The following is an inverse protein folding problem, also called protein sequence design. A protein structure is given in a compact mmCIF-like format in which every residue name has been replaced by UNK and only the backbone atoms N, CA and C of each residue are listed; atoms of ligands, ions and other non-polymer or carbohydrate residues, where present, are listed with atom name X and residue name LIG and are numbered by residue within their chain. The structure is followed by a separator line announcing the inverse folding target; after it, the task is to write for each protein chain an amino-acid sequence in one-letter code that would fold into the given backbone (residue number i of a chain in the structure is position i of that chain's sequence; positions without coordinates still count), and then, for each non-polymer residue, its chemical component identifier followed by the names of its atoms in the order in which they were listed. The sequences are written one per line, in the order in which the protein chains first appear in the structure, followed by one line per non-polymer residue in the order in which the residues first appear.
data_IF_429626343828
#
_entry.id   IF_429626343828
#
_cell.length_a   1.000
_cell.length_b   1.000
_cell.length_c   1.000
_cell.angle_alpha   90.00
_cell.angle_beta   90.00
_cell.angle_gamma   90.00
#
_symmetry.space_group_name_H-M   'P 1'
#
loop_
_entity.id
_entity.type
_entity.pdbx_description
1 polymer ?
#
# COMPACT_ATOMS: atom_id res chain seq x y z
N UNK A 1 6.93 6.37 -47.01
CA UNK A 1 5.88 7.07 -47.21
C UNK A 1 4.84 6.53 -46.27
N UNK A 2 4.01 6.46 -45.83
CA UNK A 2 2.66 6.56 -45.05
C UNK A 2 1.97 6.81 -45.93
N UNK A 3 0.34 6.97 -46.77
CA UNK A 3 -0.27 7.32 -47.23
C UNK A 3 -0.99 6.96 -45.62
N UNK A 4 -1.51 8.22 -45.14
CA UNK A 4 -2.79 8.13 -44.13
C UNK A 4 -4.45 7.82 -44.75
N UNK A 5 -5.12 7.16 -44.30
CA UNK A 5 -6.26 7.36 -45.91
C UNK A 5 -6.99 8.98 -45.30
N UNK A 6 -7.73 9.38 -46.08
CA UNK A 6 -8.31 10.79 -45.72
C UNK A 6 -9.44 10.98 -44.88
N UNK A 7 -9.29 11.40 -43.27
CA UNK A 7 -9.63 11.13 -42.17
C UNK A 7 -11.82 11.53 -42.60
N UNK A 8 -11.68 12.32 -43.80
CA UNK A 8 -13.00 12.61 -44.51
C UNK A 8 -13.98 11.72 -44.92
N UNK A 9 -13.26 11.25 -45.61
CA UNK A 9 -13.79 9.92 -46.50
C UNK A 9 -13.92 8.34 -45.61
N UNK A 10 -12.94 8.43 -44.49
CA UNK A 10 -13.24 7.27 -43.89
C UNK A 10 -14.56 7.86 -42.28
N UNK A 11 -14.83 9.09 -42.32
CA UNK A 11 -15.77 9.81 -41.38
C UNK A 11 -17.39 9.29 -42.11
N UNK A 12 -16.94 9.79 -43.24
CA UNK A 12 -18.68 9.05 -44.37
C UNK A 12 -18.75 7.81 -44.44
N UNK A 13 -17.45 6.98 -44.49
CA UNK A 13 -17.59 5.08 -44.50
C UNK A 13 -18.10 4.82 -43.36
N UNK A 14 -18.29 5.02 -42.27
CA UNK A 14 -18.43 5.05 -40.77
C UNK A 14 -19.99 5.41 -40.46
N UNK A 15 -20.68 6.68 -41.20
CA UNK A 15 -21.39 7.06 -41.35
C UNK A 15 -22.70 6.11 -41.96
N UNK A 16 -21.93 5.98 -43.14
CA UNK A 16 -22.78 4.80 -44.60
C UNK A 16 -23.03 3.66 -43.91
N UNK A 17 -22.06 3.08 -43.03
CA UNK A 17 -21.73 1.23 -42.80
C UNK A 17 -22.13 1.50 -41.45
N UNK A 18 -22.65 2.30 -41.10
CA UNK A 18 -22.83 2.43 -39.49
C UNK A 18 -23.66 0.69 -38.67
N UNK A 19 -24.35 0.59 -39.70
CA UNK A 19 -25.26 -0.72 -39.01
C UNK A 19 -24.52 -2.00 -39.23
N UNK A 20 -23.16 -2.33 -40.32
CA UNK A 20 -22.54 -3.02 -40.83
C UNK A 20 -21.42 -3.28 -39.74
N UNK A 21 -20.83 -2.13 -38.96
CA UNK A 21 -20.16 -2.17 -38.17
C UNK A 21 -20.38 -2.60 -36.87
N UNK A 22 -21.88 -2.17 -36.66
CA UNK A 22 -22.43 -2.40 -35.11
C UNK A 22 -22.80 -4.13 -35.13
N UNK A 23 -23.19 -4.43 -36.55
CA UNK A 23 -23.46 -5.93 -36.66
C UNK A 23 -22.25 -6.71 -36.47
N UNK A 24 -21.45 -6.28 -36.78
CA UNK A 24 -19.57 -6.74 -36.52
C UNK A 24 -19.62 -6.82 -35.43
N UNK A 25 -19.31 -5.48 -33.97
CA UNK A 25 -19.48 -5.64 -32.88
C UNK A 25 -20.24 -6.46 -32.08
N UNK A 26 -21.80 -6.64 -32.44
CA UNK A 26 -22.41 -7.84 -31.81
C UNK A 26 -22.13 -9.22 -31.99
N UNK A 27 -21.89 -9.38 -33.43
CA UNK A 27 -21.07 -10.71 -33.60
C UNK A 27 -19.85 -11.42 -32.47
N UNK A 28 -18.70 -10.23 -32.35
CA UNK A 28 -17.96 -10.50 -31.22
C UNK A 28 -18.52 -10.56 -29.90
N UNK A 29 -19.76 -10.71 -29.67
CA UNK A 29 -20.59 -11.31 -28.57
C UNK A 29 -19.65 -10.45 -27.46
N UNK A 30 -19.85 -8.74 -27.49
CA UNK A 30 -19.55 -8.29 -26.47
C UNK A 30 -17.92 -8.32 -26.55
N UNK A 31 -16.68 -8.59 -26.93
CA UNK A 31 -15.50 -8.70 -27.46
C UNK A 31 -14.89 -7.33 -27.90
N UNK A 32 -15.58 -6.58 -28.67
CA UNK A 32 -15.29 -5.50 -29.61
C UNK A 32 -16.55 -4.28 -29.24
N UNK A 33 -16.25 -3.30 -28.95
CA UNK A 33 -17.55 -2.49 -28.65
C UNK A 33 -17.41 -1.69 -30.53
N UNK A 34 -18.29 -0.68 -30.91
CA UNK A 34 -17.77 0.21 -31.49
C UNK A 34 -16.95 0.52 -32.23
N UNK A 35 -16.34 1.35 -30.99
CA UNK A 35 -15.25 1.91 -31.28
C UNK A 35 -14.16 1.41 -31.41
N UNK A 36 -13.74 0.02 -30.88
CA UNK A 36 -12.57 -0.29 -31.02
C UNK A 36 -12.95 -0.99 -32.43
N UNK A 37 -14.32 -1.37 -32.97
CA UNK A 37 -14.03 -2.00 -34.22
C UNK A 37 -13.70 -0.79 -35.35
N UNK A 38 -13.91 0.17 -35.03
CA UNK A 38 -13.63 1.57 -35.83
C UNK A 38 -12.59 1.91 -36.13
N UNK A 39 -11.81 1.70 -34.51
CA UNK A 39 -10.31 2.17 -34.48
C UNK A 39 -9.28 0.61 -35.23
N UNK A 40 -10.05 -0.35 -35.41
CA UNK A 40 -9.48 -1.69 -36.03
C UNK A 40 -9.47 -1.32 -37.54
N UNK A 41 -10.75 -0.66 -37.86
CA UNK A 41 -11.32 -0.65 -39.31
C UNK A 41 -10.27 0.41 -40.10
N UNK A 42 -9.83 1.42 -39.48
CA UNK A 42 -8.69 2.53 -39.32
C UNK A 42 -7.35 1.78 -39.82
N UNK A 43 -6.99 0.74 -38.63
CA UNK A 43 -5.47 0.34 -38.60
C UNK A 43 -5.29 -0.75 -40.03
N UNK A 44 -6.89 -1.43 -40.20
CA UNK A 44 -6.87 -2.39 -41.64
C UNK A 44 -6.58 -1.13 -42.65
N UNK A 45 -7.62 -0.67 -42.84
CA UNK A 45 -7.58 0.41 -43.80
C UNK A 45 -5.87 0.72 -44.65
N UNK A 46 -5.66 1.02 -43.72
CA UNK A 46 -3.80 1.56 -43.39
C UNK A 46 -2.92 0.70 -44.08
N UNK A 47 -3.28 -0.79 -42.90
CA UNK A 47 -2.24 -1.89 -43.62
C UNK A 47 -2.73 -2.42 -45.37
N UNK A 48 -4.14 -1.95 -45.56
CA UNK A 48 -4.37 -2.63 -47.17
C UNK A 48 -3.98 -1.54 -48.54
N UNK A 49 -4.01 -0.19 -47.19
CA UNK A 49 -3.05 0.85 -48.89
C UNK A 49 -1.14 0.26 -48.97
N UNK A 50 -0.62 -0.10 -47.93
CA UNK A 50 0.55 -0.09 -47.81
C UNK A 50 0.84 -1.77 -48.76
N UNK A 51 0.16 -2.34 -48.62
CA UNK A 51 0.51 -3.91 -49.41
C UNK A 51 -0.36 -3.96 -50.69
N UNK A 52 -0.93 -3.23 -51.16
CA UNK A 52 -2.05 -3.28 -52.57
C UNK A 52 -1.65 -1.75 -53.44
N UNK A 53 -0.64 -2.35 -54.17
CA UNK A 53 -0.46 -1.29 -54.88
C UNK A 53 -2.02 -0.31 -55.94
N UNK A 54 -3.07 -0.98 -55.13
CA UNK A 54 -4.13 -0.34 -55.73
C UNK A 54 -4.45 0.86 -54.71
N UNK A 55 -4.63 2.07 -55.25
CA UNK A 55 -5.27 3.34 -54.32
C UNK A 55 -7.23 2.91 -53.78
N UNK A 56 -6.84 2.23 -52.55
CA UNK A 56 -8.72 1.94 -51.56
C UNK A 56 -8.81 3.04 -51.45
N UNK A 57 -10.10 3.90 -52.50
CA UNK A 57 -11.02 4.14 -52.54
C UNK A 57 -12.19 4.09 -51.39
N UNK A 58 -12.50 5.12 -50.26
CA UNK A 58 -12.84 4.58 -49.33
C UNK A 58 -14.69 4.94 -49.77
N UNK A 59 -14.85 5.47 -51.12
CA UNK A 59 -15.93 5.71 -51.46
C UNK A 59 -16.59 4.67 -51.79
N UNK A 60 -15.56 3.78 -53.04
CA UNK A 60 -16.28 2.81 -53.41
C UNK A 60 -16.82 1.34 -52.72
N UNK A 61 -18.18 1.07 -53.22
CA UNK A 61 -18.95 0.23 -52.73
C UNK A 61 -18.28 -1.31 -52.21
N UNK A 62 -17.31 -1.40 -53.62
CA UNK A 62 -16.92 -2.80 -53.03
C UNK A 62 -15.59 -2.92 -52.62
N UNK A 63 -14.81 -1.63 -52.23
CA UNK A 63 -13.52 -1.48 -51.48
C UNK A 63 -14.43 -1.64 -50.03
N UNK A 64 -15.25 -0.95 -49.93
CA UNK A 64 -16.28 -1.12 -48.54
C UNK A 64 -16.67 -3.06 -47.86
N UNK A 65 -17.34 -3.21 -48.70
CA UNK A 65 -17.07 -4.50 -48.62
C UNK A 65 -16.32 -5.90 -48.56
N UNK A 66 -15.14 -5.40 -49.30
CA UNK A 66 -13.91 -6.16 -49.30
C UNK A 66 -13.26 -5.84 -47.73
N UNK A 67 -13.51 -4.81 -46.89
CA UNK A 67 -12.70 -4.24 -46.13
C UNK A 67 -13.59 -4.74 -44.71
N UNK A 68 -14.86 -4.47 -45.01
CA UNK A 68 -16.07 -5.32 -44.23
C UNK A 68 -15.85 -6.56 -43.73
N UNK A 69 -15.63 -7.36 -44.91
CA UNK A 69 -15.34 -9.15 -44.93
C UNK A 69 -13.71 -9.44 -44.04
N UNK A 70 -12.85 -8.38 -44.49
CA UNK A 70 -11.71 -8.68 -43.71
C UNK A 70 -12.02 -8.72 -42.18
N UNK A 71 -12.82 -7.33 -41.65
CA UNK A 71 -13.16 -7.30 -40.20
C UNK A 71 -13.45 -8.14 -39.63
N UNK A 72 -14.75 -8.63 -40.27
CA UNK A 72 -15.69 -9.86 -39.88
C UNK A 72 -14.46 -11.36 -39.92
N UNK A 73 -13.69 -11.43 -40.93
CA UNK A 73 -12.60 -12.08 -40.38
C UNK A 73 -12.12 -11.94 -39.22
N UNK A 74 -11.16 -11.37 -39.48
CA UNK A 74 -10.22 -11.13 -38.17
C UNK A 74 -10.79 -10.77 -36.96
N UNK A 75 -11.88 -10.25 -36.45
CA UNK A 75 -12.41 -9.90 -35.60
C UNK A 75 -13.71 -11.01 -34.66
N UNK A 76 -14.22 -11.69 -36.06
CA UNK A 76 -15.43 -12.76 -35.45
C UNK A 76 -15.06 -14.06 -35.72
N UNK A 77 -13.92 -14.30 -36.75
CA UNK A 77 -13.64 -15.60 -37.21
C UNK A 77 -12.27 -16.36 -36.49
N UNK A 78 -11.67 -15.49 -36.48
CA UNK A 78 -9.98 -16.20 -36.35
C UNK A 78 -9.38 -15.23 -35.03
N UNK A 79 -9.98 -14.73 -34.48
CA UNK A 79 -9.85 -14.05 -32.86
C UNK A 79 -9.93 -15.70 -32.43
N UNK A 80 -9.20 -16.42 -31.62
CA UNK A 80 -9.02 -17.41 -30.84
C UNK A 80 -10.35 -17.91 -29.85
N UNK A 81 -10.71 -18.83 -29.93
CA UNK A 81 -11.67 -19.43 -29.33
C UNK A 81 -10.91 -19.56 -27.67
N UNK A 82 -10.05 -19.08 -27.45
CA UNK A 82 -9.29 -19.22 -25.93
C UNK A 82 -10.17 -17.89 -25.12
N UNK A 83 -9.51 -17.16 -26.29
CA UNK A 83 -9.81 -15.51 -25.74
C UNK A 83 -11.41 -15.06 -25.44
N UNK A 84 -12.25 -15.77 -26.55
CA UNK A 84 -13.84 -15.83 -26.11
C UNK A 84 -14.58 -16.37 -25.21
N UNK A 85 -13.69 -17.08 -23.80
CA UNK A 85 -13.88 -17.82 -22.75
C UNK A 85 -13.11 -16.98 -21.45
N UNK A 86 -12.09 -15.92 -21.94
CA UNK A 86 -11.52 -15.43 -20.83
C UNK A 86 -12.42 -14.45 -20.46
N UNK A 87 -12.13 -13.98 -18.53
CA UNK A 87 -12.79 -13.11 -18.47
C UNK A 87 -12.32 -11.58 -18.45
N UNK A 88 -13.04 -10.82 -18.72
CA UNK A 88 -12.32 -9.62 -18.88
C UNK A 88 -12.42 -8.50 -17.45
N UNK A 89 -11.09 -7.94 -17.60
CA UNK A 89 -10.91 -7.33 -16.09
C UNK A 89 -10.89 -6.14 -16.62
N UNK A 90 -10.90 -5.47 -17.71
CA UNK A 90 -11.21 -3.86 -17.66
C UNK A 90 -12.45 -3.76 -17.92
N UNK A 91 -13.37 -4.69 -18.08
CA UNK A 91 -14.90 -3.93 -17.87
C UNK A 91 -16.25 -4.92 -17.00
N UNK A 92 -16.68 -4.42 -16.18
CA UNK A 92 -17.81 -4.63 -15.60
C UNK A 92 -18.76 -6.11 -16.30
N UNK A 93 -18.74 -6.70 -15.98
CA UNK A 93 -19.84 -7.68 -16.61
C UNK A 93 -21.28 -7.22 -17.20
N UNK A 94 -21.43 -7.48 -18.24
CA UNK A 94 -23.12 -6.61 -18.87
C UNK A 94 -23.99 -7.37 -17.75
N UNK A 95 -24.84 -6.47 -16.52
CA UNK A 95 -25.77 -7.07 -15.50
C UNK A 95 -25.58 -6.44 -14.57
N UNK A 96 -24.04 -6.33 -14.13
CA UNK A 96 -24.28 -5.98 -12.56
C UNK A 96 -24.48 -4.23 -12.44
N UNK A 97 -25.43 -3.97 -11.82
CA UNK A 97 -25.85 -2.62 -11.46
C UNK A 97 -24.89 -1.61 -9.88
N UNK A 98 -23.80 -2.29 -10.09
CA UNK A 98 -23.30 -2.21 -8.95
C UNK A 98 -21.72 -0.75 -9.32
N UNK A 99 -22.35 0.54 -9.18
CA UNK A 99 -20.95 1.52 -9.19
C UNK A 99 -20.44 1.01 -8.22
N UNK A 100 -19.01 -0.07 -8.00
CA UNK A 100 -18.22 0.02 -7.38
C UNK A 100 -17.68 -1.23 -6.85
N UNK A 101 -17.96 -1.95 -7.37
CA UNK A 101 -18.05 -4.04 -6.75
C UNK A 101 -16.84 -3.72 -7.91
N UNK A 102 -15.86 -4.14 -6.91
CA UNK A 102 -14.49 -4.80 -7.20
C UNK A 102 -14.67 -6.17 -7.92
N UNK A 103 -14.15 -6.42 -9.59
CA UNK A 103 -14.43 -7.32 -10.58
C UNK A 103 -14.34 -8.73 -9.94
N UNK A 104 -14.80 -9.54 -9.89
CA UNK A 104 -15.60 -10.93 -9.79
C UNK A 104 -13.90 -11.50 -9.24
N UNK A 105 -12.96 -11.55 -10.32
CA UNK A 105 -11.54 -12.61 -10.44
C UNK A 105 -10.80 -11.32 -9.58
N UNK A 106 -10.84 -10.13 -9.04
CA UNK A 106 -10.46 -9.37 -8.37
C UNK A 106 -9.75 -10.47 -6.83
N UNK A 107 -10.34 -10.74 -5.81
CA UNK A 107 -10.17 -11.74 -4.98
C UNK A 107 -9.39 -12.71 -5.25
N UNK A 108 -9.60 -13.53 -6.41
CA UNK A 108 -9.06 -14.72 -6.56
C UNK A 108 -7.37 -14.30 -6.84
N UNK A 109 -7.15 -12.87 -7.33
CA UNK A 109 -5.69 -12.09 -7.49
C UNK A 109 -4.98 -11.33 -5.89
N UNK A 110 -5.73 -11.63 -4.84
CA UNK A 110 -5.08 -11.76 -3.79
C UNK A 110 -4.20 -12.82 -2.97
N UNK A 111 -3.09 -12.40 -3.60
CA UNK A 111 -2.09 -13.66 -2.76
C UNK A 111 -1.99 -13.32 -1.48
N UNK A 112 -1.94 -14.45 -0.79
CA UNK A 112 -2.02 -14.58 1.14
C UNK A 112 -3.24 -13.83 1.65
N UNK A 113 -4.51 -14.12 1.03
CA UNK A 113 -5.92 -13.36 1.86
C UNK A 113 -5.31 -11.47 2.19
N UNK A 114 -4.71 -11.26 1.22
CA UNK A 114 -4.48 -9.53 1.42
C UNK A 114 -3.40 -9.15 2.71
N UNK A 115 -2.51 -9.81 2.99
CA UNK A 115 -1.15 -9.77 3.87
C UNK A 115 -0.53 -9.20 3.00
N UNK A 116 0.04 -7.98 3.46
CA UNK A 116 0.58 -7.06 2.58
C UNK A 116 1.99 -7.39 3.45
N UNK A 117 3.25 -7.88 2.73
CA UNK A 117 4.53 -8.49 3.03
C UNK A 117 5.37 -7.39 2.76
N UNK A 118 5.12 -6.18 2.56
CA UNK A 118 5.76 -4.80 2.98
C UNK A 118 5.37 -4.24 4.44
N UNK A 119 3.97 -4.45 5.06
CA UNK A 119 3.93 -3.86 6.13
C UNK A 119 4.32 -5.12 7.08
N UNK A 120 4.52 -6.45 6.78
CA UNK A 120 4.82 -7.09 7.94
C UNK A 120 6.44 -6.72 7.80
N UNK A 121 7.25 -6.79 7.04
CA UNK A 121 8.64 -6.19 6.93
C UNK A 121 9.01 -4.68 7.66
N UNK A 122 7.96 -4.17 7.52
CA UNK A 122 7.60 -2.61 8.23
C UNK A 122 7.89 -2.79 10.03
N UNK A 123 7.02 -3.62 9.94
CA UNK A 123 6.95 -4.17 11.71
C UNK A 123 7.88 -4.88 11.86
N UNK A 124 8.93 -5.64 11.51
CA UNK A 124 10.18 -6.49 11.84
C UNK A 124 11.12 -5.39 11.68
N UNK A 125 11.25 -4.34 10.98
CA UNK A 125 12.59 -3.59 11.30
C UNK A 125 12.14 -3.10 12.30
N UNK A 126 10.79 -2.25 12.69
CA UNK A 126 10.58 -1.49 13.87
C UNK A 126 10.71 -1.91 15.54
N UNK A 127 10.44 -3.06 15.17
CA UNK A 127 10.80 -4.15 16.79
C UNK A 127 12.83 -3.71 17.08
N UNK A 128 12.92 -4.59 15.67
CA UNK A 128 14.53 -4.38 15.76
C UNK A 128 15.11 -3.01 15.56
N UNK A 129 14.91 -1.96 15.27
CA UNK A 129 15.52 -1.12 15.46
C UNK A 129 15.32 -0.60 17.30
N UNK A 130 14.08 -0.69 17.61
CA UNK A 130 13.96 -0.19 19.47
C UNK A 130 14.86 -1.32 19.99
N UNK A 131 14.89 -3.09 19.66
CA UNK A 131 15.85 -3.54 20.32
C UNK A 131 17.33 -3.36 20.33
N UNK A 132 17.83 -3.17 19.15
CA UNK A 132 19.56 -2.44 19.10
C UNK A 132 19.21 -0.85 19.49
N UNK A 133 18.02 -0.06 19.46
CA UNK A 133 18.37 1.26 20.74
C UNK A 133 18.82 1.18 22.12
N UNK A 134 17.82 0.22 22.22
CA UNK A 134 18.07 -0.45 24.00
C UNK A 134 19.00 -0.95 24.50
N UNK A 135 20.02 -1.97 23.28
CA UNK A 135 20.73 -2.43 23.42
C UNK A 135 22.54 -1.57 23.62
N UNK A 136 22.62 -0.57 22.84
CA UNK A 136 23.15 0.40 22.04
C UNK A 136 23.68 1.82 23.49
N UNK A 137 22.67 2.21 24.12
CA UNK A 137 22.50 2.92 25.19
C UNK A 137 22.55 3.13 26.61
N UNK A 138 23.70 3.56 26.65
CA UNK A 138 24.54 3.43 28.26
C UNK A 138 23.54 4.73 29.20
N UNK A 139 22.10 5.22 28.67
CA UNK A 139 21.12 5.57 29.28
C UNK A 139 20.05 5.21 30.29
N UNK A 140 19.80 5.72 31.30
CA UNK A 140 18.79 5.67 32.11
C UNK A 140 17.90 5.42 31.81
N UNK A 141 17.05 5.40 30.81
CA UNK A 141 16.29 4.78 30.67
C UNK A 141 16.26 3.34 30.25
N UNK A 142 17.09 3.12 29.44
CA UNK A 142 17.81 1.46 29.26
C UNK A 142 18.13 0.70 30.06
N UNK A 143 18.94 1.19 30.90
CA UNK A 143 19.19 0.23 32.47
C UNK A 143 17.73 0.03 33.08
N UNK A 144 17.14 1.16 33.29
CA UNK A 144 15.39 0.67 33.81
C UNK A 144 14.77 -0.47 33.04
N UNK A 145 14.99 -0.67 31.73
CA UNK A 145 14.50 -1.59 31.10
C UNK A 145 15.24 -2.38 31.08
N UNK A 146 16.24 -3.09 30.76
CA UNK A 146 17.03 -4.02 31.70
C UNK A 146 16.66 -4.86 32.37
N UNK A 147 16.93 -3.90 33.90
CA UNK A 147 16.71 -3.87 35.16
C UNK A 147 14.67 -4.66 34.83
N UNK A 148 14.17 -3.87 34.64
CA UNK A 148 12.78 -4.57 34.27
C UNK A 148 12.63 -6.32 33.74
N UNK A 149 13.53 -6.61 32.77
CA UNK A 149 13.54 -7.31 31.70
C UNK A 149 14.18 -8.44 32.43
N UNK A 150 15.03 -8.11 33.44
CA UNK A 150 15.89 -8.99 34.40
C UNK A 150 14.92 -9.44 35.46
N UNK A 151 14.03 -8.77 35.94
CA UNK A 151 13.25 -9.30 37.26
C UNK A 151 11.43 -9.37 36.82
N UNK A 152 11.47 -9.71 35.70
CA UNK A 152 10.03 -10.33 35.13
C UNK A 152 9.34 -9.00 35.14
N UNK A 153 9.64 -7.81 35.36
CA UNK A 153 8.94 -6.49 35.13
C UNK A 153 8.50 -6.32 36.47
N UNK A 154 8.90 -6.96 37.40
CA UNK A 154 8.30 -6.32 38.85
C UNK A 154 8.56 -5.35 39.68
N UNK A 155 8.33 -4.30 39.83
CA UNK A 155 8.91 -3.34 40.12
C UNK A 155 9.40 -3.21 41.77
N UNK A 156 8.45 -4.27 42.71
CA UNK A 156 8.86 -4.33 43.56
C UNK A 156 10.35 -4.81 43.82
N UNK A 157 10.55 -6.28 43.02
CA UNK A 157 12.18 -6.26 42.85
C UNK A 157 13.03 -5.89 42.79
N UNK A 158 12.87 -4.74 41.54
CA UNK A 158 13.78 -3.56 41.10
C UNK A 158 13.97 -2.63 42.56
N UNK A 159 13.22 -2.63 43.10
CA UNK A 159 12.99 -1.23 44.20
C UNK A 159 13.87 -2.15 45.51
N UNK A 160 13.52 -3.56 45.73
CA UNK A 160 14.59 -4.11 46.74
C UNK A 160 15.99 -4.68 45.92
N UNK A 161 16.10 -5.03 44.67
CA UNK A 161 17.41 -4.97 44.13
C UNK A 161 18.26 -3.63 44.20
N UNK A 162 17.51 -2.84 43.57
CA UNK A 162 18.17 -1.10 44.15
C UNK A 162 18.60 -0.43 45.65
N UNK A 163 17.74 -1.12 46.66
CA UNK A 163 17.64 -1.10 48.12
C UNK A 163 17.22 0.39 48.03
N UNK A 164 16.39 0.64 47.36
CA UNK A 164 15.12 1.90 47.48
C UNK A 164 13.57 1.49 47.85
N UNK A 165 13.30 2.58 48.06
CA UNK A 165 11.70 2.78 48.34
C UNK A 165 10.77 2.64 46.92
N UNK A 166 9.55 1.64 46.88
CA UNK A 166 8.90 1.44 45.68
C UNK A 166 8.24 2.89 45.05
N UNK A 167 7.87 3.64 45.90
CA UNK A 167 7.23 4.82 45.31
C UNK A 167 8.36 5.46 44.18
N UNK A 168 9.38 5.45 45.32
CA UNK A 168 11.10 6.13 44.46
C UNK A 168 11.66 5.83 43.12
N UNK A 169 11.43 4.44 43.33
CA UNK A 169 12.00 4.04 41.80
C UNK A 169 10.50 3.65 40.64
N UNK A 170 9.18 4.12 41.18
CA UNK A 170 8.05 4.50 40.43
C UNK A 170 8.78 6.03 39.79
N UNK A 171 8.92 6.68 40.84
CA UNK A 171 9.09 8.15 39.82
C UNK A 171 10.54 8.52 39.35
N UNK A 172 11.59 7.11 39.66
CA UNK A 172 12.58 7.23 38.96
C UNK A 172 12.54 6.74 37.53
N UNK A 173 11.80 5.58 37.75
CA UNK A 173 11.64 4.95 36.22
C UNK A 173 10.71 6.07 35.64
N UNK A 174 9.56 6.77 35.87
CA UNK A 174 9.05 8.17 34.99
C UNK A 174 9.97 9.25 34.74
N UNK A 175 10.98 9.55 35.41
CA UNK A 175 12.17 10.22 35.19
C UNK A 175 12.71 9.98 34.03
N UNK A 176 12.99 8.91 34.20
CA UNK A 176 13.85 8.00 33.06
C UNK A 176 13.02 7.95 31.81
N UNK A 177 11.46 7.87 31.33
CA UNK A 177 10.81 7.95 30.66
C UNK A 177 10.79 9.48 30.24
N UNK A 178 10.58 10.22 30.86
CA UNK A 178 10.77 11.59 30.48
C UNK A 178 11.77 12.30 29.83
N UNK A 179 12.91 11.98 30.34
CA UNK A 179 14.50 11.77 29.88
C UNK A 179 14.49 11.33 28.24
N UNK A 180 14.03 10.00 28.40
CA UNK A 180 14.48 9.60 27.34
C UNK A 180 13.29 10.25 25.72
N UNK A 181 12.28 10.75 26.23
CA UNK A 181 11.65 11.51 25.10
C UNK A 181 11.95 12.51 24.79
N UNK A 182 12.71 13.10 25.91
CA UNK A 182 12.97 14.57 25.56
C UNK A 182 14.40 15.07 25.18
N UNK A 183 15.67 13.88 25.38
CA UNK A 183 17.14 14.04 25.34
C UNK A 183 17.41 13.19 24.20
N UNK A 184 18.11 13.37 22.95
CA UNK A 184 18.54 12.17 22.42
C UNK A 184 19.67 11.44 23.04
N UNK A 185 19.69 10.14 23.29
CA UNK A 185 20.61 9.58 23.92
C UNK A 185 21.76 9.53 23.21
N UNK A 186 23.35 9.96 23.52
CA UNK A 186 24.64 9.39 22.70
C UNK A 186 25.08 8.13 23.42
N UNK A 187 24.82 7.25 22.12
CA UNK A 187 24.97 5.91 22.05
C UNK A 187 26.81 5.81 22.87
N UNK A 188 26.48 5.11 24.27
CA UNK A 188 27.59 4.77 25.17
C UNK A 188 27.72 3.08 25.08
N UNK A 189 28.89 2.31 24.53
CA UNK A 189 28.84 0.51 24.56
C UNK A 189 29.06 0.53 26.03
N UNK A 190 28.33 -0.29 26.32
CA UNK A 190 28.06 -0.74 27.71
C UNK A 190 28.77 -1.91 27.89
N UNK A 191 29.76 -2.24 28.88
CA UNK A 191 30.48 -3.57 28.76
C UNK A 191 29.24 -4.56 28.69
N UNK A 192 29.70 -5.94 28.07
CA UNK A 192 28.75 -7.09 28.66
C UNK A 192 28.42 -7.74 29.46
N UNK A 193 29.10 -6.95 30.77
CA UNK A 193 29.18 -7.82 32.12
C UNK A 193 28.57 -6.73 33.03
N UNK A 194 28.18 -5.33 32.40
CA UNK A 194 27.24 -4.36 33.21
C UNK A 194 26.03 -4.60 33.91
N UNK A 195 26.31 -5.27 34.93
CA UNK A 195 24.71 -5.34 35.74
C UNK A 195 24.49 -4.16 36.48
N UNK A 196 23.40 -3.58 36.26
CA UNK A 196 23.22 -2.16 37.09
C UNK A 196 22.74 -2.84 38.74
N UNK A 197 23.68 -1.93 39.79
CA UNK A 197 23.48 -2.23 40.78
C UNK A 197 23.08 -1.17 41.79
N UNK A 198 23.21 -1.65 43.24
CA UNK A 198 22.83 -0.29 43.71
C UNK A 198 24.21 0.05 44.35
N UNK A 199 24.37 0.92 44.26
CA UNK A 199 25.75 2.43 44.48
C UNK A 199 25.69 1.93 46.47
N UNK A 200 24.87 1.18 46.70
CA UNK A 200 25.00 1.13 48.94
C UNK A 200 24.60 -0.26 48.96
N UNK A 201 25.34 -0.47 50.30
CA UNK A 201 25.11 -1.42 50.65
C UNK A 201 23.97 -1.88 51.62
N UNK A 202 22.52 -0.69 52.09
CA UNK A 202 21.56 -0.63 52.61
C UNK A 202 20.59 0.23 52.51
N UNK A 203 19.16 0.33 52.85
CA UNK A 203 18.68 1.02 52.26
C UNK A 203 18.32 2.02 53.08
N UNK A 204 18.01 3.41 52.73
CA UNK A 204 17.79 4.87 53.52
C UNK A 204 16.97 4.39 54.34
N UNK A 205 16.44 4.71 55.18
CA UNK A 205 15.01 4.87 56.21
C UNK A 205 14.86 6.45 56.45
N UNK A 206 14.20 6.97 55.29
CA UNK A 206 14.00 8.74 55.58
C UNK A 206 12.69 8.05 56.96
N UNK A 207 12.99 8.91 57.80
CA UNK A 207 12.19 9.29 58.63
C UNK A 207 11.24 10.25 58.36
N UNK A 208 9.68 10.09 58.82
CA UNK A 208 8.68 11.23 57.94
C UNK A 208 8.81 12.59 58.74
N UNK A 209 9.40 13.49 58.55
CA UNK A 209 9.37 14.75 59.22
C UNK A 209 8.54 15.37 59.00
N UNK A 210 7.03 15.48 59.67
CA UNK A 210 6.41 16.06 59.71
C UNK A 210 7.13 17.57 60.06
N UNK A 211 6.58 18.25 58.43
CA UNK A 211 7.06 19.68 58.69
C UNK A 211 5.60 20.71 59.73
N UNK A 212 6.01 21.22 60.76
CA UNK A 212 5.00 21.94 61.60
C UNK A 212 4.78 23.29 60.26
N UNK A 213 4.04 23.39 60.19
CA UNK A 213 3.39 24.92 59.22
C UNK A 213 3.29 25.79 60.35
N UNK A 214 3.78 26.51 60.44
CA UNK A 214 3.37 27.82 61.45
C UNK A 214 2.78 28.18 60.15
N UNK A 215 1.19 28.69 60.21
CA UNK A 215 0.32 29.13 59.84
C UNK A 215 -0.42 30.60 60.48
N UNK A 216 0.36 31.25 61.86
CA UNK A 216 0.80 32.63 62.22
C UNK A 216 0.95 33.79 61.90
N UNK A 217 0.30 34.04 60.53
CA UNK A 217 0.75 35.29 59.83
C UNK A 217 -0.52 36.00 60.51
N UNK A 218 -0.33 37.52 61.40
CA UNK A 218 -0.84 37.95 61.95
C UNK A 218 -1.90 39.11 61.18
N UNK A 219 -2.60 38.72 60.94
CA UNK A 219 -4.10 39.49 60.66
C UNK A 219 -4.07 40.84 61.29
N UNK A 220 -2.91 41.79 61.23
CA UNK A 220 -3.35 43.38 61.31
C UNK A 220 -4.24 43.51 61.15
N UNK A 221 -5.18 44.47 62.35
CA UNK A 221 -6.19 45.35 61.86
C UNK A 221 -6.29 46.42 61.99
#
# INVERSE_FOLDING_TARGET
MFQVPDGVAFQLFIDHRRADLQRIARHTRGECQFDDVVSEAWILASRLQTSSSECLDMLDEACQERLLSHLYQQLVRYTEQTVRHAVRLDHSPVGGDHSGDLHPVAYLLVSNEGRDPLRELLEQETDTEVECDLQGHGSLAAAYVYLLRQLDNQMSRVADHLRISRSYAYRCCANARELAARLRHIPVPIPEDFAPGPWRSFRLRRAHLQLAFNFDDQLSV
#
